data_IF_895368477712
#
_entry.id   IF_895368477712
#
_cell.length_a   1.000
_cell.length_b   1.000
_cell.length_c   1.000
_cell.angle_alpha   90.00
_cell.angle_beta   90.00
_cell.angle_gamma   90.00
#
_symmetry.space_group_name_H-M   'P 1'
#
loop_
_entity.id
_entity.type
_entity.pdbx_description
1 polymer ?
#
# COMPACT_ATOMS: atom_id res chain seq x y z
N UNK A 1 -1.98 7.42 -3.36
CA UNK A 1 -3.19 7.29 -2.85
C UNK A 1 -3.05 8.43 -1.76
N UNK A 2 -5.03 8.24 -1.31
CA UNK A 2 -5.00 9.45 0.28
C UNK A 2 -6.01 8.86 0.82
N UNK A 3 -6.03 8.99 2.33
CA UNK A 3 -6.69 8.47 3.15
C UNK A 3 -8.31 8.69 2.76
N UNK A 4 -9.25 8.00 2.87
CA UNK A 4 -11.05 7.92 2.98
C UNK A 4 -11.38 7.52 3.73
N UNK A 5 -11.24 6.84 4.55
CA UNK A 5 -11.80 5.72 6.00
C UNK A 5 -10.96 5.52 7.00
N UNK A 6 -10.96 5.81 8.16
CA UNK A 6 -10.34 5.20 9.30
C UNK A 6 -11.43 4.37 10.26
N UNK A 7 -10.74 2.66 10.60
CA UNK A 7 -11.79 2.26 11.47
C UNK A 7 -10.93 1.75 12.46
N UNK A 8 -10.71 2.34 14.13
CA UNK A 8 -10.11 1.95 15.00
C UNK A 8 -8.32 2.02 14.73
N UNK A 9 -7.69 0.66 14.70
CA UNK A 9 -6.48 0.75 14.25
C UNK A 9 -5.98 0.88 12.68
N UNK A 10 -7.24 0.53 11.53
CA UNK A 10 -6.43 0.53 10.32
C UNK A 10 -7.16 1.62 9.42
N UNK A 11 -6.01 2.63 8.65
CA UNK A 11 -6.61 3.23 7.34
C UNK A 11 -7.32 2.32 6.33
N UNK A 12 -7.92 3.02 5.85
CA UNK A 12 -7.89 2.87 4.07
C UNK A 12 -7.27 3.81 3.55
N UNK A 13 -6.91 3.65 2.42
CA UNK A 13 -6.27 4.57 1.55
C UNK A 13 -6.77 4.41 0.15
N UNK A 14 -7.06 6.00 -0.75
CA UNK A 14 -7.67 5.30 -2.23
C UNK A 14 -6.48 5.96 -2.87
N UNK A 15 -6.47 5.01 -4.07
CA UNK A 15 -5.62 5.76 -5.37
C UNK A 15 -6.66 5.55 -5.91
N UNK A 16 -6.14 6.58 -7.41
CA UNK A 16 -7.38 6.66 -8.30
C UNK A 16 -6.44 6.31 -10.24
N UNK A 17 -5.41 6.25 -9.52
CA UNK A 17 -4.23 5.57 -10.65
C UNK A 17 -4.38 4.80 -11.56
N UNK A 18 -4.93 4.53 -12.69
CA UNK A 18 -5.14 2.77 -13.11
C UNK A 18 -6.19 2.44 -12.58
N UNK A 19 -7.10 3.38 -12.46
CA UNK A 19 -8.78 2.75 -12.09
C UNK A 19 -8.52 2.95 -10.52
N UNK A 20 -9.52 2.34 -9.83
CA UNK A 20 -9.87 2.81 -8.44
C UNK A 20 -8.90 1.63 -7.42
N UNK A 21 -8.30 2.37 -6.57
CA UNK A 21 -7.65 1.22 -5.88
C UNK A 21 -7.77 1.39 -4.47
N UNK A 22 -8.15 0.61 -3.31
CA UNK A 22 -8.06 0.54 -1.83
C UNK A 22 -6.84 -0.35 -1.40
N UNK A 23 -6.32 0.61 -0.44
CA UNK A 23 -5.46 -0.35 0.52
C UNK A 23 -5.69 0.00 1.82
N UNK A 24 -5.95 -0.97 2.46
CA UNK A 24 -5.97 -1.02 4.06
C UNK A 24 -4.80 -1.26 5.00
N UNK A 25 -4.33 -0.36 5.71
CA UNK A 25 -2.76 -0.47 6.42
C UNK A 25 -3.10 -0.28 8.00
N UNK A 26 -2.46 -1.14 8.74
CA UNK A 26 -2.17 -0.34 10.00
C UNK A 26 -2.21 1.17 10.21
N UNK A 27 -1.92 1.30 11.25
CA UNK A 27 -1.98 2.62 11.75
C UNK A 27 -1.31 2.35 13.21
N UNK A 28 -0.18 2.13 12.88
CA UNK A 28 0.92 1.76 14.32
C UNK A 28 2.27 1.98 13.29
N UNK A 29 3.36 1.94 14.39
CA UNK A 29 4.71 1.93 14.27
C UNK A 29 5.12 1.25 15.35
N UNK A 30 5.74 0.06 15.18
CA UNK A 30 6.59 -0.39 13.86
C UNK A 30 5.54 -1.46 13.53
N UNK A 31 5.78 -1.48 11.89
CA UNK A 31 4.99 -2.42 11.29
C UNK A 31 5.22 -3.97 11.35
N UNK A 32 4.39 -5.05 11.04
CA UNK A 32 5.32 -6.27 10.77
C UNK A 32 5.81 -6.22 9.65
N UNK A 33 7.05 -7.04 9.19
CA UNK A 33 7.53 -7.03 7.81
C UNK A 33 6.95 -7.61 6.76
N UNK A 34 6.08 -8.84 7.44
CA UNK A 34 5.07 -9.59 6.38
C UNK A 34 3.88 -8.46 5.95
N UNK A 35 3.60 -7.73 7.39
CA UNK A 35 2.12 -7.36 7.12
C UNK A 35 2.91 -5.63 5.48
N UNK A 36 4.07 -5.10 5.96
CA UNK A 36 4.51 -4.21 4.89
C UNK A 36 4.79 -5.03 3.40
N UNK A 37 5.28 -6.36 3.37
CA UNK A 37 5.67 -6.85 2.42
C UNK A 37 4.07 -7.03 1.51
N UNK A 38 3.14 -7.64 2.61
CA UNK A 38 1.25 -7.81 0.99
C UNK A 38 1.29 -6.45 0.90
N UNK A 39 1.30 -5.41 1.49
CA UNK A 39 0.77 -4.01 0.97
C UNK A 39 1.97 -3.72 0.05
N UNK A 40 2.98 -4.10 0.27
CA UNK A 40 3.95 -3.50 -1.01
C UNK A 40 3.59 -4.43 -2.37
N UNK A 41 3.07 -5.86 -1.76
CA UNK A 41 3.05 -6.70 -3.32
C UNK A 41 1.67 -5.71 -3.87
N UNK A 42 0.45 -6.23 -3.17
CA UNK A 42 -0.83 -5.09 -3.61
C UNK A 42 -1.12 -4.14 -4.24
N UNK A 43 -0.02 -3.03 -3.95
CA UNK A 43 0.28 -2.26 -4.68
C UNK A 43 1.14 -2.70 -5.71
N UNK A 44 2.01 -3.41 -5.91
CA UNK A 44 3.12 -3.65 -7.18
C UNK A 44 2.22 -4.46 -8.28
N UNK A 45 0.94 -5.10 -7.64
CA UNK A 45 0.14 -6.22 -8.48
C UNK A 45 -0.97 -4.96 -9.17
N UNK A 46 -1.41 -4.04 -8.41
CA UNK A 46 -2.74 -2.91 -8.64
C UNK A 46 -1.55 -2.09 -9.96
N UNK A 47 -0.63 -1.91 -10.04
CA UNK A 47 0.15 -1.38 -10.75
C UNK A 47 0.53 -1.67 -11.92
N UNK A 48 0.81 -3.59 -11.78
CA UNK A 48 1.52 -4.24 -12.82
C UNK A 48 2.65 -4.54 -12.97
N UNK A 49 3.43 -4.07 -11.96
CA UNK A 49 4.68 -4.01 -11.58
C UNK A 49 5.82 -5.39 -10.57
N UNK A 50 6.50 -5.82 -11.29
CA UNK A 50 7.22 -6.37 -10.18
C UNK A 50 7.80 -5.46 -8.96
N UNK A 51 7.55 -6.58 -7.94
CA UNK A 51 7.98 -5.99 -6.29
C UNK A 51 9.59 -5.57 -6.65
N UNK A 52 10.76 -5.55 -7.02
CA UNK A 52 11.94 -4.98 -7.14
C UNK A 52 11.54 -3.86 -8.53
N UNK A 53 10.61 -3.63 -9.01
CA UNK A 53 10.54 -2.11 -9.70
C UNK A 53 10.10 -1.51 -9.00
N UNK A 54 9.30 -1.76 -8.12
CA UNK A 54 8.27 -0.62 -7.49
C UNK A 54 9.54 -0.23 -6.09
N UNK A 55 9.85 -1.35 -5.46
CA UNK A 55 10.93 -0.86 -4.59
C UNK A 55 12.07 0.76 -5.12
N UNK A 56 12.60 0.10 -6.45
CA UNK A 56 13.45 1.23 -7.39
C UNK A 56 12.47 2.48 -6.90
N UNK A 57 11.07 2.41 -7.42
CA UNK A 57 10.55 3.49 -7.75
C UNK A 57 10.45 4.72 -6.24
N UNK A 58 10.60 3.80 -5.00
CA UNK A 58 9.69 4.27 -3.84
C UNK A 58 11.28 5.01 -3.27
N UNK A 59 12.39 4.01 -3.36
CA UNK A 59 13.27 4.34 -2.67
C UNK A 59 14.96 4.90 -3.48
N UNK A 60 15.06 4.34 -4.95
CA UNK A 60 15.77 5.50 -6.00
C UNK A 60 15.57 6.77 -6.30
#
# INVERSE_FOLDING_TARGET
YAPTRQTGSHIRLTGSERGEHHVTIPNHDPLRVDTLAAILDGVAAHHGLGREELLKRLFD
#
